data_IF_906805381548
#
_entry.id   IF_906805381548
#
_cell.length_a   1.000
_cell.length_b   1.000
_cell.length_c   1.000
_cell.angle_alpha   90.00
_cell.angle_beta   90.00
_cell.angle_gamma   90.00
#
_symmetry.space_group_name_H-M   'P 1'
#
loop_
_entity.id
_entity.type
_entity.pdbx_description
1 polymer ?
#
# COMPACT_ATOMS: atom_id res chain seq x y z
N UNK A 1 -19.52 1.18 -7.83
CA UNK A 1 -18.52 0.86 -8.94
C UNK A 1 -17.07 1.99 -8.50
N UNK A 2 -16.33 1.46 -8.05
CA UNK A 2 -14.90 2.37 -7.52
C UNK A 2 -14.17 3.05 -8.94
N UNK A 3 -14.07 2.30 -10.21
CA UNK A 3 -13.32 2.70 -11.11
C UNK A 3 -14.39 3.88 -11.99
N UNK A 4 -13.32 4.51 -13.13
CA UNK A 4 -13.76 5.70 -13.94
C UNK A 4 -13.22 5.13 -15.38
N UNK A 5 -14.63 4.96 -16.10
CA UNK A 5 -14.67 4.85 -17.42
C UNK A 5 -13.47 5.72 -17.83
N UNK A 6 -12.49 4.95 -18.59
CA UNK A 6 -11.35 5.23 -19.96
C UNK A 6 -11.80 5.69 -21.17
N UNK A 7 -13.07 5.60 -21.76
CA UNK A 7 -13.62 5.34 -22.75
C UNK A 7 -13.10 6.53 -23.78
N UNK A 8 -13.14 8.03 -22.83
CA UNK A 8 -12.94 9.18 -23.64
C UNK A 8 -11.28 9.08 -24.11
N UNK A 9 -10.39 8.70 -23.73
CA UNK A 9 -8.79 8.30 -23.77
C UNK A 9 -8.95 7.24 -25.07
N UNK A 10 -10.08 5.97 -25.31
CA UNK A 10 -9.99 4.94 -25.89
C UNK A 10 -10.04 6.00 -27.91
N UNK A 11 -11.19 7.03 -27.53
CA UNK A 11 -11.92 7.86 -28.29
C UNK A 11 -10.67 9.47 -28.77
N UNK A 12 -9.43 9.24 -27.93
CA UNK A 12 -8.24 10.17 -28.55
C UNK A 12 -8.77 11.24 -27.58
N UNK A 13 -9.70 11.84 -26.80
CA UNK A 13 -10.24 12.73 -26.08
C UNK A 13 -9.64 12.56 -24.77
N UNK A 14 -9.06 13.77 -23.85
CA UNK A 14 -8.25 13.83 -22.28
C UNK A 14 -9.71 13.73 -21.94
N UNK A 15 -9.69 12.48 -20.67
CA UNK A 15 -9.85 12.22 -19.14
C UNK A 15 -10.78 13.97 -18.68
N UNK A 16 -11.54 13.71 -17.94
CA UNK A 16 -12.04 15.06 -17.31
C UNK A 16 -11.31 14.21 -15.90
N UNK A 17 -11.06 15.16 -15.02
CA UNK A 17 -11.14 14.87 -13.31
C UNK A 17 -10.33 13.54 -13.24
N UNK A 18 -8.79 13.05 -14.28
CA UNK A 18 -8.63 11.62 -13.92
C UNK A 18 -7.90 11.57 -12.62
N UNK A 19 -8.10 10.31 -12.30
CA UNK A 19 -7.21 10.11 -10.72
C UNK A 19 -5.59 10.50 -11.08
N UNK A 20 -4.86 11.10 -10.30
CA UNK A 20 -3.32 11.29 -10.32
C UNK A 20 -2.68 10.43 -9.19
N UNK A 21 -3.25 9.43 -8.93
CA UNK A 21 -2.70 8.83 -7.83
C UNK A 21 -3.61 7.13 -7.84
N UNK A 22 -3.04 6.22 -7.52
CA UNK A 22 -3.55 4.63 -7.55
C UNK A 22 -3.12 3.86 -6.03
N UNK A 23 -4.07 3.60 -5.54
CA UNK A 23 -3.94 2.60 -4.51
C UNK A 23 -4.17 1.28 -4.58
N UNK A 24 -2.84 0.71 -4.39
CA UNK A 24 -3.05 -1.09 -4.26
C UNK A 24 -2.60 -1.37 -2.55
N UNK A 25 -3.24 -2.70 -2.68
CA UNK A 25 -3.02 -3.47 -1.64
C UNK A 25 -2.58 -5.04 -2.13
N UNK A 26 -2.18 -5.96 -1.18
CA UNK A 26 -1.62 -7.11 -1.46
C UNK A 26 -1.85 -8.07 0.15
N UNK A 27 -2.72 -9.16 0.14
CA UNK A 27 -3.21 -9.58 1.52
C UNK A 27 -2.77 -10.75 1.90
N UNK A 28 -1.73 -11.66 0.55
CA UNK A 28 -1.37 -12.93 1.18
C UNK A 28 0.14 -12.59 1.51
N UNK A 29 0.10 -12.89 2.87
CA UNK A 29 1.28 -12.38 4.12
C UNK A 29 2.00 -13.82 3.95
N UNK A 30 3.07 -14.27 3.43
CA UNK A 30 4.25 -15.41 3.32
C UNK A 30 3.30 -16.30 2.50
N UNK A 31 2.48 -16.16 1.65
CA UNK A 31 1.19 -17.74 1.19
C UNK A 31 2.65 -18.04 0.26
N UNK A 32 2.31 -19.36 -0.04
CA UNK A 32 2.82 -20.43 -0.92
C UNK A 32 4.36 -20.20 -1.00
N UNK A 33 4.74 -20.19 0.06
CA UNK A 33 6.38 -19.92 -0.13
C UNK A 33 7.02 -19.02 -1.43
N UNK A 34 6.20 -17.68 -0.88
CA UNK A 34 6.57 -16.54 -1.94
C UNK A 34 7.39 -15.70 -1.33
N UNK A 35 7.92 -15.92 0.54
CA UNK A 35 8.21 -14.60 0.90
C UNK A 35 7.85 -13.29 0.94
N UNK A 36 6.36 -12.86 0.53
CA UNK A 36 6.23 -11.75 0.85
C UNK A 36 5.10 -11.15 1.52
N UNK A 37 5.88 -10.23 2.24
CA UNK A 37 5.01 -10.11 3.29
C UNK A 37 3.68 -8.76 2.83
N UNK A 38 2.78 -8.86 3.73
CA UNK A 38 1.41 -8.38 3.30
C UNK A 38 1.75 -6.78 3.28
N UNK A 39 0.95 -5.60 2.42
CA UNK A 39 1.16 -4.17 2.07
C UNK A 39 0.31 -3.45 1.76
N UNK A 40 0.29 -2.31 1.60
CA UNK A 40 -0.61 -1.75 1.22
C UNK A 40 0.04 0.02 0.71
N UNK A 41 -0.29 0.75 -0.49
CA UNK A 41 0.86 1.74 -0.78
C UNK A 41 0.27 2.30 -1.91
N UNK A 42 0.35 3.74 -1.99
CA UNK A 42 -0.11 4.89 -3.03
C UNK A 42 0.56 4.89 -3.87
N UNK A 43 0.98 5.06 -5.11
CA UNK A 43 1.26 5.11 -6.50
C UNK A 43 0.96 6.34 -6.84
N UNK A 44 1.80 7.85 -6.71
CA UNK A 44 1.47 8.70 -7.73
C UNK A 44 2.37 8.67 -9.02
N UNK A 45 2.22 10.03 -9.48
CA UNK A 45 2.96 10.04 -10.91
C UNK A 45 4.78 10.24 -10.42
N UNK A 46 5.58 10.56 -9.57
CA UNK A 46 6.53 11.07 -8.62
C UNK A 46 6.69 9.84 -7.57
N UNK A 47 5.99 9.58 -6.78
CA UNK A 47 6.17 9.05 -5.47
C UNK A 47 5.57 7.43 -6.04
N UNK A 48 6.30 6.77 -4.78
CA UNK A 48 5.44 5.08 -4.55
C UNK A 48 5.75 5.04 -2.65
N UNK A 49 4.56 5.42 -2.27
CA UNK A 49 4.46 4.95 -0.79
C UNK A 49 4.16 3.35 -0.10
N UNK A 50 4.84 2.74 0.70
CA UNK A 50 4.29 1.79 0.91
C UNK A 50 4.68 1.48 2.25
N UNK A 51 3.20 0.96 3.02
CA UNK A 51 3.30 0.19 4.32
C UNK A 51 2.89 -1.37 4.19
N UNK A 52 4.12 -1.99 5.05
CA UNK A 52 3.89 -3.48 5.12
C UNK A 52 3.74 -3.68 6.16
N UNK A 53 2.35 -4.56 6.98
CA UNK A 53 1.84 -4.32 8.07
C UNK A 53 2.17 -5.79 8.60
N UNK A 54 2.68 -6.64 7.64
CA UNK A 54 3.50 -7.84 8.07
C UNK A 54 2.83 -9.06 9.04
N UNK A 55 1.39 -8.88 8.88
CA UNK A 55 0.20 -10.02 9.04
C UNK A 55 -0.63 -10.76 8.29
N UNK A 56 -1.13 -12.00 8.44
CA UNK A 56 -2.23 -12.78 7.87
C UNK A 56 -3.49 -11.90 7.85
N UNK A 57 -4.38 -11.50 7.00
CA UNK A 57 -5.57 -11.84 7.02
C UNK A 57 -6.43 -12.38 7.98
N UNK A 58 -6.37 -13.23 8.35
CA UNK A 58 -6.90 -14.00 9.80
C UNK A 58 -5.93 -13.93 10.86
N UNK A 59 -6.85 -14.13 12.01
CA UNK A 59 -6.32 -14.13 13.15
C UNK A 59 -7.09 -15.25 13.79
N UNK A 60 -6.48 -16.39 14.42
CA UNK A 60 -5.30 -16.95 13.78
C UNK A 60 -5.03 -17.33 12.09
N UNK A 61 -3.43 -16.81 11.69
CA UNK A 61 -3.27 -17.07 10.35
C UNK A 61 -3.35 -18.21 9.62
N UNK A 62 -4.02 -17.95 8.53
CA UNK A 62 -4.18 -19.26 7.69
C UNK A 62 -2.99 -20.20 7.14
N UNK A 63 -2.60 -21.38 8.30
CA UNK A 63 -1.40 -21.94 8.22
C UNK A 63 -1.95 -23.75 6.66
N UNK A 64 -2.88 -23.91 6.99
CA UNK A 64 -3.31 -24.94 6.40
C UNK A 64 -3.47 -24.77 4.64
N UNK A 65 -3.14 -23.84 4.25
CA UNK A 65 -2.79 -23.21 2.82
C UNK A 65 -1.57 -23.91 2.16
N UNK A 66 -1.32 -24.43 0.75
CA UNK A 66 -0.14 -25.26 0.23
C UNK A 66 1.12 -23.83 0.05
N UNK A 67 1.96 -24.37 1.02
CA UNK A 67 3.32 -23.57 0.84
C UNK A 67 2.98 -22.43 1.63
N UNK A 68 2.02 -22.11 3.02
CA UNK A 68 1.22 -21.26 3.82
C UNK A 68 2.81 -21.01 5.10
N UNK A 69 3.25 -19.91 4.86
CA UNK A 69 4.28 -19.20 6.17
C UNK A 69 3.44 -18.15 6.84
N UNK A 70 1.98 -18.09 6.73
CA UNK A 70 1.66 -16.82 7.44
C UNK A 70 1.66 -16.77 8.66
N UNK A 71 2.02 -17.64 9.32
CA UNK A 71 2.46 -17.37 11.25
C UNK A 71 3.68 -16.87 11.64
N UNK A 72 4.65 -17.00 10.43
CA UNK A 72 5.38 -15.48 10.08
C UNK A 72 5.45 -14.44 10.56
N UNK A 73 5.38 -13.77 11.43
CA UNK A 73 5.18 -12.18 11.52
C UNK A 73 6.34 -11.33 10.96
N UNK A 74 6.24 -10.57 10.23
CA UNK A 74 7.20 -9.73 9.43
C UNK A 74 7.10 -8.22 10.01
N UNK A 75 8.45 -7.84 10.53
CA UNK A 75 8.40 -6.51 11.25
C UNK A 75 7.39 -5.30 10.40
N UNK A 76 6.92 -4.42 10.87
CA UNK A 76 5.91 -3.41 9.90
C UNK A 76 7.09 -2.49 9.59
N UNK A 77 7.30 -1.93 8.34
CA UNK A 77 7.97 -0.88 8.23
C UNK A 77 7.19 -0.25 6.89
N UNK A 78 7.86 1.13 6.56
CA UNK A 78 7.46 2.12 5.65
C UNK A 78 8.31 2.37 4.74
N UNK A 79 8.34 2.10 2.91
CA UNK A 79 9.43 2.46 1.98
C UNK A 79 9.06 3.99 1.58
N UNK A 80 9.69 4.68 0.76
CA UNK A 80 9.04 5.52 -0.17
C UNK A 80 10.33 5.31 -1.23
N UNK A 81 9.84 5.62 -2.19
CA UNK A 81 10.69 5.61 -3.82
C UNK A 81 10.28 7.15 -4.83
N UNK A 82 11.24 7.93 -5.02
CA UNK A 82 10.85 8.83 -5.93
C UNK A 82 11.27 8.04 -7.69
N UNK A 83 9.95 7.47 -8.11
CA UNK A 83 10.16 7.01 -9.38
C UNK A 83 10.41 8.05 -10.39
N UNK A 84 10.80 9.40 -10.23
CA UNK A 84 11.18 10.36 -11.21
C UNK A 84 12.56 9.98 -11.34
N UNK A 85 13.18 9.91 -10.47
CA UNK A 85 14.92 10.13 -9.59
C UNK A 85 15.58 8.62 -9.48
N UNK A 86 14.15 7.56 -9.42
CA UNK A 86 14.60 6.26 -9.24
C UNK A 86 13.79 5.12 -9.52
N UNK A 87 13.54 5.26 -10.98
CA UNK A 87 12.46 4.53 -12.21
C UNK A 87 12.43 3.08 -11.51
N UNK A 88 13.18 2.74 -10.69
CA UNK A 88 14.40 1.07 -10.96
C UNK A 88 13.83 0.50 -9.53
N UNK A 89 13.30 1.84 -8.60
CA UNK A 89 12.91 1.77 -7.08
C UNK A 89 13.91 0.86 -6.16
N UNK A 90 15.20 1.07 -6.34
CA UNK A 90 16.77 0.25 -5.62
C UNK A 90 16.67 1.54 -4.51
N UNK A 91 16.27 2.61 -4.20
CA UNK A 91 16.46 3.03 -2.97
C UNK A 91 15.48 3.71 -2.18
N UNK A 92 15.23 2.84 -1.13
CA UNK A 92 14.15 3.63 0.22
C UNK A 92 14.54 4.81 0.62
N UNK A 93 14.07 6.27 0.31
CA UNK A 93 14.34 7.14 1.04
C UNK A 93 13.33 7.41 2.27
N UNK A 94 12.71 6.42 2.68
CA UNK A 94 11.37 6.77 3.68
C UNK A 94 12.31 7.69 4.86
N UNK A 95 14.13 7.02 5.60
CA UNK A 95 14.40 8.03 6.13
C UNK A 95 14.57 9.07 6.34
N UNK A 96 14.99 9.35 4.95
CA UNK A 96 15.81 10.85 4.02
C UNK A 96 14.77 11.93 4.58
N UNK A 97 15.20 12.66 5.52
CA UNK A 97 14.97 14.01 5.86
C UNK A 97 14.40 14.93 5.01
N UNK A 98 14.83 15.47 3.69
CA UNK A 98 14.58 15.85 2.49
C UNK A 98 13.09 15.39 2.17
N UNK A 99 12.69 14.47 2.51
CA UNK A 99 11.34 14.07 2.11
C UNK A 99 10.12 13.66 3.33
N UNK A 100 10.04 14.36 3.95
CA UNK A 100 9.34 14.32 5.98
C UNK A 100 8.27 14.71 4.92
N UNK A 101 8.08 16.13 4.46
CA UNK A 101 6.97 16.81 4.18
C UNK A 101 6.29 15.64 2.73
N UNK A 102 6.86 15.29 1.93
CA UNK A 102 6.31 14.08 0.99
C UNK A 102 5.49 13.05 1.50
N UNK A 103 6.26 12.61 2.35
CA UNK A 103 6.00 11.50 2.88
C UNK A 103 4.46 11.78 4.02
N UNK A 104 4.50 12.75 4.95
CA UNK A 104 3.50 13.69 5.51
C UNK A 104 1.83 13.39 4.69
N UNK A 105 2.20 14.22 3.50
CA UNK A 105 0.86 14.19 2.03
C UNK A 105 1.02 13.29 1.73
N UNK A 106 1.56 12.36 1.26
CA UNK A 106 1.33 10.62 1.06
C UNK A 106 0.64 9.93 1.99
N UNK A 107 0.88 9.98 3.34
CA UNK A 107 0.12 9.63 4.14
C UNK A 107 -0.92 10.35 4.37
N UNK A 108 -1.38 11.18 4.40
CA UNK A 108 -2.51 11.53 4.32
C UNK A 108 -4.00 11.83 3.31
N UNK A 109 -2.70 11.70 1.76
CA UNK A 109 -3.76 11.08 0.43
C UNK A 109 -3.80 9.58 0.80
N UNK A 110 -3.27 8.69 1.18
CA UNK A 110 -3.14 7.23 1.36
C UNK A 110 -4.46 6.77 2.51
N UNK A 111 -4.46 7.88 3.61
CA UNK A 111 -5.51 7.95 4.20
C UNK A 111 -7.37 7.84 3.83
N UNK A 112 -7.36 9.03 3.10
CA UNK A 112 -8.55 9.54 2.11
C UNK A 112 -8.43 8.33 1.12
N UNK A 113 -7.56 8.17 0.26
CA UNK A 113 -8.12 6.94 -0.41
C UNK A 113 -8.65 5.52 -0.44
N UNK A 114 -8.28 5.24 0.98
CA UNK A 114 -8.67 3.79 1.94
C UNK A 114 -10.44 4.15 2.45
N UNK A 115 -10.48 5.51 2.83
CA UNK A 115 -11.68 5.77 3.21
C UNK A 115 -12.92 5.88 1.89
N UNK A 116 -11.96 6.48 0.79
CA UNK A 116 -13.24 6.50 -0.18
C UNK A 116 -13.40 5.51 -1.33
N UNK A 117 -12.43 4.35 -1.21
CA UNK A 117 -12.56 2.78 -1.67
C UNK A 117 -13.07 2.17 -0.34
N UNK A 118 -13.61 2.35 0.11
CA UNK A 118 -13.70 1.19 1.61
C UNK A 118 -13.00 0.32 2.00
N UNK A 119 -11.64 0.95 1.58
CA UNK A 119 -10.23 -0.60 1.79
C UNK A 119 -9.62 0.35 3.68
N UNK A 120 -10.48 0.60 4.32
CA UNK A 120 -10.20 0.18 5.64
C UNK A 120 -10.10 -0.72 6.20
N UNK A 121 -9.57 -1.02 7.57
CA UNK A 121 -9.70 -2.22 8.20
C UNK A 121 -10.25 -2.42 9.62
N UNK A 122 -11.34 -2.08 9.68
CA UNK A 122 -12.27 -1.79 10.55
C UNK A 122 -12.61 -3.42 10.90
N UNK A 123 -12.90 -4.34 10.07
CA UNK A 123 -13.30 -5.87 10.08
C UNK A 123 -12.14 -6.29 9.93
N UNK A 124 -11.05 -6.11 10.07
CA UNK A 124 -9.24 -6.54 10.83
C UNK A 124 -8.70 -6.47 11.88
N UNK A 125 -9.38 -6.11 13.05
CA UNK A 125 -8.64 -5.35 14.26
C UNK A 125 -7.64 -5.21 14.36
N UNK A 126 -6.93 -6.40 14.47
CA UNK A 126 -5.60 -7.28 14.57
C UNK A 126 -4.32 -6.14 13.28
N UNK A 127 -4.78 -6.07 12.32
CA UNK A 127 -4.26 -5.36 11.69
C UNK A 127 -4.46 -4.03 11.34
N UNK A 128 -5.85 -3.41 11.53
CA UNK A 128 -6.03 -1.94 12.56
C UNK A 128 -5.02 -1.34 13.57
N UNK A 129 -4.76 -2.53 14.43
CA UNK A 129 -3.79 -2.16 15.27
C UNK A 129 -2.48 -1.85 15.43
N UNK A 130 -2.02 -2.85 14.05
CA UNK A 130 -0.20 -2.70 13.67
C UNK A 130 -0.50 -0.84 12.91
N UNK A 131 -1.52 -0.86 11.88
CA UNK A 131 -1.38 0.64 11.17
C UNK A 131 -1.41 1.58 12.38
N UNK A 132 -2.76 0.97 13.42
CA UNK A 132 -2.58 2.34 13.86
C UNK A 132 -1.18 3.02 14.96
N UNK A 133 -0.80 2.15 15.36
CA UNK A 133 0.73 1.76 16.19
C UNK A 133 1.58 2.11 15.65
N UNK A 134 1.82 1.86 14.04
CA UNK A 134 3.21 2.38 13.02
C UNK A 134 3.07 2.75 12.09
N UNK A 135 1.91 4.10 12.31
CA UNK A 135 1.37 5.39 10.78
C UNK A 135 1.97 5.90 10.80
N UNK A 136 2.76 6.49 11.88
CA UNK A 136 3.64 7.98 12.22
C UNK A 136 4.94 7.51 12.40
N UNK A 137 5.80 5.87 12.38
CA UNK A 137 7.11 5.48 12.34
C UNK A 137 8.07 6.34 11.50
#
# INVERSE_FOLDING_TARGET
>A
MQGRSFKRTMEGRKENEWRTETYYRYWMHMAHKLGNPAHFGIRTNKYKLIFFYGADIEDPPREKLWGSQADIITPPGWELYDIEEDPLEMNNLYNNPEYVDIIMDLKQRLRKLREELNETDENFPHIQAIIDKHWDD
#
